data_IF_024687974312
#
_entry.id   IF_024687974312
#
_cell.length_a   1.000
_cell.length_b   1.000
_cell.length_c   1.000
_cell.angle_alpha   90.00
_cell.angle_beta   90.00
_cell.angle_gamma   90.00
#
_symmetry.space_group_name_H-M   'P 1'
#
loop_
_entity.id
_entity.type
_entity.pdbx_description
1 polymer ?
#
# COMPACT_ATOMS: atom_id res chain seq x y z
N UNK A 1 33.89 -0.65 -10.86
CA UNK A 1 33.77 -1.07 -9.44
C UNK A 1 33.55 0.26 -9.07
N UNK A 2 32.44 0.59 -8.36
CA UNK A 2 32.18 1.74 -8.01
C UNK A 2 32.69 1.41 -6.66
N UNK A 3 33.50 2.84 -5.78
CA UNK A 3 33.81 2.75 -4.71
C UNK A 3 32.64 2.73 -3.51
N UNK A 4 33.08 2.23 -2.41
CA UNK A 4 32.24 1.56 -1.44
C UNK A 4 32.08 3.09 -0.66
N UNK A 5 31.47 4.15 -1.11
CA UNK A 5 30.89 5.80 -0.63
C UNK A 5 30.30 5.74 0.68
N UNK A 6 31.50 5.37 2.33
CA UNK A 6 30.95 5.42 3.41
C UNK A 6 29.97 6.46 3.77
N UNK A 7 30.32 7.72 3.29
CA UNK A 7 29.62 8.74 3.53
C UNK A 7 28.04 8.56 3.04
N UNK A 8 27.89 8.37 1.96
CA UNK A 8 26.61 7.85 1.36
C UNK A 8 26.07 7.34 2.16
N UNK A 9 26.48 5.59 2.63
CA UNK A 9 26.04 5.17 3.36
C UNK A 9 25.29 4.97 4.87
N UNK A 10 26.34 6.12 5.53
CA UNK A 10 25.93 6.61 6.74
C UNK A 10 24.96 7.86 6.99
N UNK A 11 25.05 8.95 6.29
CA UNK A 11 23.85 9.91 5.33
C UNK A 11 22.40 8.77 4.80
N UNK A 12 22.49 7.77 4.66
CA UNK A 12 21.63 6.92 4.04
C UNK A 12 20.89 6.68 5.26
N UNK A 13 21.89 5.71 6.49
CA UNK A 13 21.20 5.17 7.38
C UNK A 13 20.71 6.01 8.46
N UNK A 14 21.17 7.19 8.59
CA UNK A 14 21.28 8.24 9.55
C UNK A 14 19.75 8.62 10.17
N UNK A 15 19.36 9.06 9.06
CA UNK A 15 17.48 9.61 9.06
C UNK A 15 16.74 8.88 9.42
N UNK A 16 16.62 7.53 8.91
CA UNK A 16 15.83 5.86 9.39
C UNK A 16 16.12 6.06 10.96
N UNK A 17 17.51 5.81 11.27
CA UNK A 17 17.92 5.42 12.79
C UNK A 17 17.51 6.48 13.74
N UNK A 18 18.06 7.77 13.37
CA UNK A 18 17.40 8.88 14.22
C UNK A 18 15.58 8.56 14.13
N UNK A 19 15.33 8.55 13.02
CA UNK A 19 13.92 8.88 13.42
C UNK A 19 13.40 7.51 14.46
N UNK A 20 13.59 6.42 14.02
CA UNK A 20 13.74 5.56 15.09
C UNK A 20 13.73 6.04 16.70
N UNK A 21 15.30 6.34 16.59
CA UNK A 21 15.52 6.43 18.51
C UNK A 21 14.45 8.19 18.99
N UNK A 22 14.30 8.42 17.90
CA UNK A 22 13.49 10.08 18.45
C UNK A 22 11.81 9.12 18.77
N UNK A 23 11.62 7.96 17.78
CA UNK A 23 10.19 7.35 18.04
C UNK A 23 9.63 6.62 19.07
N UNK A 24 10.74 5.86 19.41
CA UNK A 24 11.33 5.26 20.76
C UNK A 24 11.58 6.42 22.35
N UNK A 25 12.19 7.49 21.99
CA UNK A 25 11.70 8.31 22.99
C UNK A 25 11.00 8.98 23.69
N UNK A 26 10.21 9.22 22.28
CA UNK A 26 8.93 10.17 22.49
C UNK A 26 7.99 9.06 23.01
N UNK A 27 8.02 8.02 22.28
CA UNK A 27 7.27 6.62 23.35
C UNK A 27 7.30 6.34 24.84
N UNK A 28 8.58 6.68 25.13
CA UNK A 28 8.45 6.73 26.44
C UNK A 28 8.74 7.52 27.20
N UNK A 29 8.31 8.48 26.59
CA UNK A 29 8.39 9.77 27.55
C UNK A 29 6.79 10.19 27.52
N UNK A 30 6.10 9.63 26.61
CA UNK A 30 4.36 9.59 26.28
C UNK A 30 4.14 8.40 28.10
N UNK A 31 4.82 7.38 28.16
CA UNK A 31 4.55 5.98 28.90
C UNK A 31 4.84 6.41 30.35
N UNK A 32 6.25 7.16 30.86
CA UNK A 32 6.37 7.97 31.70
C UNK A 32 5.61 8.59 32.63
N UNK A 33 4.82 9.80 31.27
CA UNK A 33 4.00 10.88 32.03
C UNK A 33 2.81 10.22 32.08
N UNK A 34 2.54 8.99 31.66
CA UNK A 34 1.56 8.49 31.30
C UNK A 34 1.26 7.56 32.78
N UNK A 35 2.36 7.49 33.89
CA UNK A 35 2.78 6.76 34.59
C UNK A 35 2.49 5.30 34.65
N UNK A 36 3.21 4.64 33.49
CA UNK A 36 3.21 3.35 32.78
C UNK A 36 4.90 2.93 32.65
N UNK A 37 5.07 1.76 32.75
CA UNK A 37 5.83 1.24 32.61
C UNK A 37 6.25 0.96 31.20
N UNK A 38 7.57 1.92 30.71
CA UNK A 38 7.91 1.74 29.35
C UNK A 38 8.91 0.50 29.06
N UNK A 39 9.38 -0.46 29.80
CA UNK A 39 9.97 -1.80 29.93
C UNK A 39 9.10 -2.48 29.57
N UNK A 40 8.13 -2.68 30.20
CA UNK A 40 6.84 -3.46 30.03
C UNK A 40 6.59 -3.59 28.91
N UNK A 41 6.01 -2.57 28.00
CA UNK A 41 5.60 -2.26 26.43
C UNK A 41 6.79 -2.76 25.50
N UNK A 42 7.62 -2.69 25.79
CA UNK A 42 8.93 -3.32 24.79
C UNK A 42 8.70 -4.70 25.11
N UNK A 43 8.65 -5.20 26.42
CA UNK A 43 8.57 -6.29 26.48
C UNK A 43 7.73 -7.62 25.59
N UNK A 44 6.46 -6.86 26.23
CA UNK A 44 5.27 -7.55 25.66
C UNK A 44 5.60 -6.95 23.82
N UNK A 45 5.74 -6.24 23.65
CA UNK A 45 6.23 -5.93 22.21
C UNK A 45 6.91 -7.07 21.35
N UNK A 46 7.59 -7.51 21.89
CA UNK A 46 9.18 -8.74 21.84
C UNK A 46 7.85 -9.47 22.04
N UNK A 47 7.43 -10.11 22.91
CA UNK A 47 7.05 -11.73 23.06
C UNK A 47 5.80 -11.71 21.92
N UNK A 48 5.12 -10.45 21.54
CA UNK A 48 4.08 -10.69 20.20
C UNK A 48 4.80 -11.32 19.06
N UNK A 49 6.00 -11.18 18.95
CA UNK A 49 6.98 -11.68 17.66
C UNK A 49 7.14 -13.19 17.89
N UNK A 50 6.56 -13.94 18.97
CA UNK A 50 6.61 -15.16 18.93
C UNK A 50 5.27 -16.29 18.76
N UNK A 51 4.10 -15.02 18.49
CA UNK A 51 3.20 -15.65 18.45
C UNK A 51 2.76 -15.77 17.06
N UNK A 52 2.67 -16.89 16.78
CA UNK A 52 2.33 -17.55 15.12
C UNK A 52 1.46 -16.58 14.73
N UNK A 53 0.10 -16.04 15.04
CA UNK A 53 -0.68 -15.46 14.33
C UNK A 53 -0.19 -14.40 14.39
N UNK A 54 0.36 -13.26 15.14
CA UNK A 54 1.40 -12.19 14.72
C UNK A 54 2.48 -12.50 13.62
N UNK A 55 2.95 -13.73 13.34
CA UNK A 55 4.18 -13.56 12.41
C UNK A 55 2.97 -13.39 11.54
N UNK A 56 1.91 -14.47 10.86
CA UNK A 56 1.19 -14.29 9.81
C UNK A 56 0.79 -12.71 9.49
N UNK A 57 0.60 -12.42 10.29
CA UNK A 57 -0.11 -10.81 10.34
C UNK A 57 0.96 -10.01 9.84
N UNK A 58 2.55 -10.36 10.41
CA UNK A 58 3.45 -9.38 9.85
C UNK A 58 3.81 -9.62 8.32
N UNK A 59 3.77 -11.02 7.90
CA UNK A 59 3.85 -11.79 6.67
C UNK A 59 2.86 -10.97 5.55
N UNK A 60 1.65 -11.04 5.89
CA UNK A 60 0.64 -10.66 5.13
C UNK A 60 0.88 -9.19 4.86
N UNK A 61 0.78 -8.40 5.69
CA UNK A 61 0.89 -7.18 6.47
C UNK A 61 2.26 -6.59 5.52
N UNK A 62 3.58 -6.53 5.54
CA UNK A 62 4.78 -6.95 4.44
C UNK A 62 4.24 -7.30 2.67
N UNK A 63 3.36 -7.89 2.54
CA UNK A 63 3.11 -8.32 1.51
C UNK A 63 2.19 -7.34 0.85
N UNK A 64 1.41 -6.57 1.86
CA UNK A 64 0.49 -5.09 1.28
C UNK A 64 1.43 -3.69 0.85
N UNK A 65 2.41 -3.91 2.19
CA UNK A 65 3.18 -2.98 2.01
C UNK A 65 4.27 -3.08 0.70
N UNK A 66 4.28 -4.01 0.15
CA UNK A 66 5.26 -4.24 -0.44
C UNK A 66 4.76 -3.82 -2.07
N UNK A 67 3.69 -4.12 -2.58
CA UNK A 67 3.03 -3.57 -3.53
C UNK A 67 2.70 -2.33 -3.23
N UNK A 68 2.65 -1.84 -2.26
CA UNK A 68 2.23 -0.39 -2.29
C UNK A 68 3.40 0.67 -2.70
N UNK A 69 5.02 -0.18 -2.13
CA UNK A 69 6.14 0.71 -2.37
C UNK A 69 6.34 0.27 -4.07
N UNK A 70 6.28 -0.84 -4.47
CA UNK A 70 6.39 -1.03 -5.80
C UNK A 70 5.37 -0.09 -6.77
N UNK A 71 4.40 0.39 -6.20
CA UNK A 71 3.96 0.90 -6.70
C UNK A 71 4.29 2.66 -6.83
N UNK A 72 4.99 2.94 -6.15
CA UNK A 72 5.82 4.25 -5.99
C UNK A 72 7.23 4.29 -6.28
N UNK A 73 7.66 3.54 -5.61
CA UNK A 73 8.67 2.70 -6.79
C UNK A 73 9.44 3.19 -8.13
N UNK A 74 8.30 2.74 -9.12
CA UNK A 74 8.01 2.72 -10.65
C UNK A 74 8.01 4.25 -11.00
N UNK A 75 7.16 5.23 -10.26
CA UNK A 75 7.54 6.49 -10.32
C UNK A 75 8.79 7.61 -10.32
N UNK A 76 8.96 6.94 -8.83
CA UNK A 76 10.83 7.72 -8.39
C UNK A 76 11.86 7.22 -9.78
N UNK A 77 11.73 5.99 -10.21
CA UNK A 77 12.63 5.66 -11.30
C UNK A 77 12.54 7.20 -11.92
N UNK A 78 11.27 7.65 -12.62
CA UNK A 78 11.02 8.69 -13.73
C UNK A 78 11.04 10.15 -12.66
N UNK A 79 11.75 10.19 -11.39
CA UNK A 79 11.98 11.27 -10.42
C UNK A 79 10.39 12.01 -10.36
N UNK A 80 8.96 11.31 -10.54
CA UNK A 80 7.88 11.48 -10.05
C UNK A 80 8.01 11.50 -8.97
N UNK A 81 7.10 12.25 -7.56
CA UNK A 81 6.50 12.36 -6.25
C UNK A 81 5.51 11.60 -6.35
N UNK A 82 4.69 10.57 -6.31
CA UNK A 82 3.53 10.20 -6.46
C UNK A 82 3.38 9.78 -4.75
N UNK A 83 2.59 10.96 -4.45
CA UNK A 83 2.24 10.82 -2.59
C UNK A 83 0.76 10.60 -2.81
N UNK A 84 0.17 10.27 -3.83
CA UNK A 84 -1.60 9.89 -4.25
C UNK A 84 -2.04 8.60 -4.02
N UNK A 85 -0.67 7.47 -3.71
CA UNK A 85 -1.16 6.00 -3.62
C UNK A 85 -2.10 5.75 -2.91
N UNK A 86 -2.02 6.53 -1.84
CA UNK A 86 -2.86 6.16 -0.23
C UNK A 86 -3.99 6.18 -0.95
N UNK A 87 -4.75 7.53 -1.59
CA UNK A 87 -6.07 7.48 -2.39
C UNK A 87 -6.19 6.61 -3.58
N UNK A 88 -5.00 6.08 -4.35
CA UNK A 88 -5.39 5.41 -5.51
C UNK A 88 -5.82 4.19 -4.66
N UNK A 89 -4.97 3.74 -3.47
CA UNK A 89 -5.71 2.48 -3.37
C UNK A 89 -6.79 2.07 -2.63
N UNK A 90 -7.15 3.49 -1.76
CA UNK A 90 -8.73 3.24 -0.97
C UNK A 90 -9.32 3.21 -1.77
N UNK A 91 -9.58 4.25 -2.76
CA UNK A 91 -10.74 4.06 -3.95
C UNK A 91 -10.60 3.00 -4.83
N UNK A 92 -9.44 2.16 -5.14
CA UNK A 92 -9.43 0.98 -5.76
C UNK A 92 -9.95 0.07 -4.83
N UNK A 93 -9.72 -0.19 -3.77
CA UNK A 93 -10.32 -0.96 -2.47
C UNK A 93 -11.40 -0.91 -2.58
N UNK A 94 -12.55 0.01 -2.47
CA UNK A 94 -13.66 0.37 -1.72
C UNK A 94 -14.47 -0.35 -3.56
N UNK A 95 -14.14 0.47 -4.66
CA UNK A 95 -15.10 -0.09 -5.53
C UNK A 95 -14.81 -1.63 -6.08
N UNK A 96 -13.31 -2.09 -6.35
CA UNK A 96 -13.38 -3.46 -5.89
C UNK A 96 -13.82 -4.57 -5.04
N UNK A 97 -13.95 -3.79 -3.70
CA UNK A 97 -15.18 -4.10 -3.12
C UNK A 97 -16.34 -4.77 -3.16
N UNK A 98 -17.28 -3.35 -3.61
CA UNK A 98 -18.82 -3.22 -4.46
C UNK A 98 -19.05 -4.19 -5.59
N UNK A 99 -17.64 -4.01 -6.46
CA UNK A 99 -18.24 -4.99 -7.67
C UNK A 99 -17.84 -6.15 -7.57
N UNK A 100 -16.80 -6.61 -6.30
CA UNK A 100 -17.00 -8.32 -5.99
C UNK A 100 -18.08 -8.56 -5.07
N UNK A 101 -18.73 -7.82 -4.09
CA UNK A 101 -19.73 -8.33 -3.69
C UNK A 101 -20.97 -8.38 -4.41
N UNK A 102 -20.96 -7.54 -5.18
CA UNK A 102 -21.89 -7.23 -6.53
C UNK A 102 -22.51 -7.89 -7.78
N UNK A 103 -21.15 -9.18 -7.53
CA UNK A 103 -21.33 -10.65 -8.91
C UNK A 103 -20.93 -11.51 -8.28
N UNK A 104 -21.38 -12.28 -8.79
CA UNK A 104 -21.26 -14.19 -8.42
C UNK A 104 -20.99 -14.57 -9.70
N UNK A 105 -19.33 -15.10 -9.61
CA UNK A 105 -19.25 -15.51 -10.59
C UNK A 105 -18.29 -17.18 -10.02
N UNK A 106 -17.19 -18.15 -10.75
CA UNK A 106 -16.70 -19.21 -10.53
C UNK A 106 -15.50 -18.68 -10.44
N UNK A 107 -15.17 -19.06 -8.83
CA UNK A 107 -13.60 -18.70 -8.37
C UNK A 107 -12.82 -17.67 -8.90
N UNK A 108 -12.23 -18.48 -9.91
CA UNK A 108 -10.92 -17.36 -11.03
C UNK A 108 -11.24 -16.38 -11.34
N UNK A 109 -12.33 -16.60 -12.28
CA UNK A 109 -12.91 -15.52 -12.68
C UNK A 109 -13.27 -14.02 -12.50
N UNK A 110 -14.16 -14.25 -10.51
CA UNK A 110 -14.67 -13.29 -9.80
C UNK A 110 -13.16 -12.67 -9.10
N UNK A 111 -11.73 -13.76 -8.79
CA UNK A 111 -11.18 -12.84 -8.39
C UNK A 111 -10.28 -11.93 -9.50
N UNK A 112 -10.32 -12.14 -10.36
CA UNK A 112 -9.59 -11.82 -12.19
C UNK A 112 -10.16 -10.64 -11.81
N UNK A 113 -11.77 -10.46 -11.94
CA UNK A 113 -12.69 -8.96 -12.34
C UNK A 113 -12.48 -8.30 -11.38
N UNK A 114 -12.66 -8.83 -9.90
CA UNK A 114 -11.66 -7.81 -8.87
C UNK A 114 -10.52 -7.16 -9.17
N UNK A 115 -9.67 -7.89 -9.20
CA UNK A 115 -8.17 -7.24 -9.23
C UNK A 115 -8.18 -6.77 -10.67
N UNK A 116 -9.25 -6.80 -11.87
CA UNK A 116 -8.76 -5.75 -12.90
C UNK A 116 -9.60 -4.59 -12.73
N UNK A 117 -10.79 -4.69 -12.22
CA UNK A 117 -11.37 -3.49 -11.44
C UNK A 117 -10.65 -2.45 -10.27
N UNK A 118 -9.93 -3.41 -9.63
CA UNK A 118 -9.10 -2.62 -8.82
C UNK A 118 -7.48 -1.70 -9.40
N UNK A 119 -7.42 -2.14 -10.57
CA UNK A 119 -5.96 -2.25 -11.35
C UNK A 119 -7.02 -0.50 -11.75
N UNK A 120 -7.62 -0.61 -13.10
CA UNK A 120 -8.88 0.40 -13.91
C UNK A 120 -8.72 1.26 -12.41
N UNK A 121 -9.41 1.04 -11.43
CA UNK A 121 -9.62 2.22 -10.90
C UNK A 121 -8.74 3.23 -10.20
N UNK A 122 -7.12 2.50 -9.90
CA UNK A 122 -5.96 3.00 -9.37
C UNK A 122 -5.25 3.67 -10.28
N UNK A 123 -5.63 3.04 -11.82
CA UNK A 123 -4.61 3.70 -13.11
C UNK A 123 -5.42 5.07 -13.36
N UNK A 124 -7.12 5.07 -13.42
CA UNK A 124 -8.16 5.68 -13.48
C UNK A 124 -7.75 6.92 -12.97
N UNK A 125 -7.48 7.23 -10.83
CA UNK A 125 -7.44 7.60 -10.56
C UNK A 125 -5.96 8.31 -10.37
N UNK A 126 -5.27 7.17 -10.73
CA UNK A 126 -3.59 7.99 -10.62
C UNK A 126 -3.45 8.97 -12.73
N UNK A 127 -4.17 8.40 -13.27
CA UNK A 127 -4.08 9.07 -14.38
C UNK A 127 -4.71 10.68 -14.44
N UNK A 128 -5.92 10.82 -13.73
CA UNK A 128 -6.25 12.09 -13.08
C UNK A 128 -5.09 12.82 -12.98
N UNK A 129 -4.08 12.92 -11.86
CA UNK A 129 -3.20 13.42 -11.67
C UNK A 129 -1.84 13.61 -12.51
N UNK A 130 -1.83 12.67 -13.65
CA UNK A 130 -0.99 12.86 -14.51
C UNK A 130 -1.35 13.18 -15.72
N UNK A 131 -2.86 13.62 -16.04
CA UNK A 131 -3.48 14.98 -16.78
C UNK A 131 -3.61 16.25 -16.23
N UNK A 132 -3.35 16.45 -15.27
CA UNK A 132 -3.21 17.59 -14.68
C UNK A 132 -2.29 18.41 -14.99
N UNK A 133 -1.08 17.16 -14.38
CA UNK A 133 0.25 17.71 -14.12
C UNK A 133 0.50 17.97 -15.80
N UNK A 134 0.38 16.99 -16.60
CA UNK A 134 0.91 17.43 -18.40
C UNK A 134 0.41 18.54 -19.12
N UNK A 135 -0.75 18.48 -18.60
CA UNK A 135 -2.13 20.17 -19.68
C UNK A 135 -2.44 20.72 -18.55
N UNK A 136 -1.62 21.16 -17.38
CA UNK A 136 -1.94 22.56 -16.37
C UNK A 136 -1.02 22.81 -15.44
N UNK A 137 -0.04 22.04 -15.88
CA UNK A 137 1.18 22.46 -15.43
C UNK A 137 1.11 22.61 -13.77
N UNK A 138 0.09 21.41 -12.81
CA UNK A 138 0.13 21.77 -11.99
C UNK A 138 1.25 20.79 -11.81
N UNK A 139 1.47 21.12 -10.01
CA UNK A 139 2.80 19.94 -9.60
C UNK A 139 2.32 18.58 -9.12
N UNK A 140 2.97 17.71 -9.58
CA UNK A 140 2.70 16.38 -9.28
C UNK A 140 2.45 15.97 -7.61
N UNK A 141 3.14 16.62 -7.17
CA UNK A 141 2.96 16.07 -5.30
C UNK A 141 1.58 17.18 -4.87
N UNK A 142 1.24 17.70 -5.38
CA UNK A 142 0.48 18.81 -5.22
C UNK A 142 -1.33 17.65 -5.49
N UNK A 143 -1.11 17.57 -6.83
CA UNK A 143 -2.11 16.69 -7.55
C UNK A 143 -2.74 15.38 -6.57
N UNK A 144 -1.26 14.93 -6.52
CA UNK A 144 -1.65 13.33 -5.97
C UNK A 144 -2.00 13.99 -4.41
N UNK A 145 -1.60 14.63 -3.79
CA UNK A 145 -1.92 14.52 -2.22
C UNK A 145 -3.47 15.46 -2.29
N UNK A 146 -3.94 16.54 -3.12
CA UNK A 146 -4.90 17.00 -3.12
C UNK A 146 -6.14 15.51 -3.79
N UNK A 147 -5.66 14.63 -4.69
CA UNK A 147 -6.95 13.52 -4.66
C UNK A 147 -6.66 12.57 -3.42
N UNK A 148 -6.27 12.43 -2.77
CA UNK A 148 -5.96 11.37 -1.57
C UNK A 148 -7.62 12.08 -0.92
N UNK A 149 -7.32 13.57 -0.33
CA UNK A 149 -8.63 14.18 0.39
C UNK A 149 -9.91 14.06 -0.43
N UNK A 150 -10.03 14.27 -1.72
CA UNK A 150 -10.89 14.03 -2.37
C UNK A 150 -11.24 12.55 -2.68
N UNK A 151 -10.28 11.57 -2.63
CA UNK A 151 -10.72 10.38 -2.30
C UNK A 151 -11.37 9.70 -1.43
N UNK A 152 -10.54 10.00 0.21
CA UNK A 152 -11.26 9.86 1.24
C UNK A 152 -12.63 10.50 1.27
N UNK A 153 -13.24 11.69 0.82
CA UNK A 153 -14.35 12.44 1.00
C UNK A 153 -15.72 11.62 -0.12
N UNK A 154 -14.99 10.86 -1.27
CA UNK A 154 -16.02 10.01 -1.81
C UNK A 154 -16.07 8.88 -1.44
N UNK A 155 -15.03 8.53 -0.87
CA UNK A 155 -15.47 7.13 -0.24
C UNK A 155 -16.40 7.19 1.13
N UNK A 156 -16.04 8.29 1.72
CA UNK A 156 -16.73 8.19 2.78
C UNK A 156 -18.55 8.96 2.48
N UNK A 157 -18.58 9.38 1.17
CA UNK A 157 -19.79 9.75 0.75
C UNK A 157 -20.47 8.28 0.20
N UNK A 158 -19.52 7.22 -0.74
CA UNK A 158 -19.70 6.05 -1.18
C UNK A 158 -20.25 4.73 -0.12
N UNK A 159 -20.04 5.05 1.18
CA UNK A 159 -20.41 4.24 2.37
C UNK A 159 -21.14 4.19 3.09
N UNK A 160 -22.14 5.60 2.73
CA UNK A 160 -23.16 5.99 3.56
C UNK A 160 -24.15 4.77 2.70
N UNK A 161 -25.27 4.48 3.79
CA UNK A 161 -26.14 3.33 3.44
C UNK A 161 -27.44 3.57 2.33
N UNK A 162 -27.39 5.03 2.39
CA UNK A 162 -28.10 5.54 1.40
C UNK A 162 -27.80 5.32 -0.26
N UNK A 163 -26.24 4.99 -0.52
CA UNK A 163 -26.28 4.45 -1.34
C UNK A 163 -25.11 3.10 -1.89
N UNK A 164 -23.88 2.66 -1.01
CA UNK A 164 -23.41 1.32 -1.40
C UNK A 164 -22.97 0.66 -0.31
N UNK A 165 -23.35 2.14 1.10
CA UNK A 165 -22.87 0.78 2.45
C UNK A 165 -24.03 -0.05 2.79
N UNK A 166 -23.76 -1.19 3.50
CA UNK A 166 -24.11 -1.84 4.27
C UNK A 166 -23.74 -1.57 5.45
N UNK A 167 -24.82 -1.55 6.66
CA UNK A 167 -24.85 -1.47 8.06
C UNK A 167 -24.95 -2.26 8.85
N UNK A 168 -24.42 -3.29 8.94
CA UNK A 168 -25.23 -4.64 9.78
C UNK A 168 -25.36 -4.26 11.61
N UNK A 169 -26.90 -4.56 11.79
CA UNK A 169 -27.23 -4.51 13.01
C UNK A 169 -26.34 -4.14 14.28
N UNK A 170 -26.71 -3.18 14.76
CA UNK A 170 -25.59 -3.43 15.77
C UNK A 170 -24.02 -2.91 15.85
N UNK A 171 -23.58 -2.59 14.23
CA UNK A 171 -22.42 -2.42 13.95
C UNK A 171 -22.30 -1.13 13.92
N UNK A 172 -21.20 -0.28 14.14
CA UNK A 172 -20.99 0.99 13.74
C UNK A 172 -19.76 0.97 12.53
N UNK A 173 -19.56 0.27 11.98
CA UNK A 173 -18.42 -0.33 10.69
C UNK A 173 -19.66 -0.45 9.64
N UNK A 174 -19.85 0.58 8.70
CA UNK A 174 -19.77 0.45 7.29
C UNK A 174 -19.12 -0.48 6.24
N UNK A 175 -19.69 -1.17 5.59
CA UNK A 175 -19.01 -1.95 4.32
C UNK A 175 -20.12 -1.49 2.94
N UNK A 176 -18.94 -1.79 2.03
CA UNK A 176 -19.76 -2.18 0.62
C UNK A 176 -20.33 -3.29 0.16
N UNK A 177 -20.33 -4.22 1.45
CA UNK A 177 -21.19 -5.83 1.32
C UNK A 177 -19.54 -6.65 1.66
N UNK A 178 -19.96 -7.66 1.45
CA UNK A 178 -18.67 -8.85 1.94
C UNK A 178 -18.72 -9.57 0.50
N UNK A 179 -17.61 -9.79 0.42
CA UNK A 179 -17.09 -10.66 -0.97
C UNK A 179 -17.29 -11.64 -0.75
N UNK A 180 -17.98 -12.86 -1.82
CA UNK A 180 -18.49 -14.26 -0.98
C UNK A 180 -16.79 -14.97 -1.01
N UNK A 181 -16.81 -16.14 -0.33
CA UNK A 181 -15.69 -16.75 -0.49
C UNK A 181 -15.43 -17.69 -1.76
N UNK A 182 -15.96 -17.34 -2.47
CA UNK A 182 -16.06 -17.88 -4.09
C UNK A 182 -14.59 -16.60 -4.56
N UNK A 183 -14.91 -15.64 -4.15
CA UNK A 183 -14.02 -14.27 -4.67
C UNK A 183 -12.69 -14.26 -3.73
N UNK A 184 -12.36 -15.05 -2.57
CA UNK A 184 -10.80 -14.82 -1.84
C UNK A 184 -10.52 -15.28 -2.92
N UNK A 185 -8.80 -14.65 -2.50
CA UNK A 185 -7.90 -15.35 -3.55
C UNK A 185 -7.37 -16.10 -2.67
N UNK A 186 -7.10 -17.36 -2.79
CA UNK A 186 -6.71 -18.55 -1.96
C UNK A 186 -5.26 -18.51 -1.60
N UNK A 187 -5.53 -18.45 -0.13
CA UNK A 187 -3.82 -18.46 0.73
C UNK A 187 -3.17 -19.79 1.10
N UNK A 188 -2.16 -19.37 1.48
CA UNK A 188 -1.64 -20.87 1.83
C UNK A 188 -1.90 -20.80 3.76
N UNK A 189 -2.72 -21.84 4.19
CA UNK A 189 -3.03 -21.93 5.43
C UNK A 189 -1.69 -22.99 6.06
N UNK A 190 -0.74 -21.89 7.16
CA UNK A 190 -0.28 -22.78 8.18
C UNK A 190 -1.01 -23.34 9.39
N UNK A 191 -1.66 -23.06 10.17
CA UNK A 191 -2.13 -24.01 11.09
C UNK A 191 -3.50 -23.34 11.75
N UNK A 192 -4.77 -24.10 12.36
CA UNK A 192 -5.56 -23.38 12.91
C UNK A 192 -5.41 -22.47 13.93
N UNK A 193 -3.92 -22.14 14.62
CA UNK A 193 -4.07 -21.11 15.40
C UNK A 193 -3.49 -19.71 14.99
N UNK A 194 -2.17 -20.20 13.85
CA UNK A 194 -1.78 -18.82 13.20
C UNK A 194 -2.46 -18.35 11.85
N UNK A 195 -3.46 -19.00 11.40
CA UNK A 195 -4.36 -18.73 10.32
C UNK A 195 -3.73 -19.19 9.19
N UNK A 196 -3.58 -18.07 8.18
CA UNK A 196 -3.68 -17.93 6.70
C UNK A 196 -2.84 -17.06 6.25
N UNK A 197 -1.77 -16.78 5.39
CA UNK A 197 -0.97 -16.27 4.26
C UNK A 197 -1.84 -15.83 3.29
N UNK A 198 -2.35 -14.66 2.76
CA UNK A 198 -2.59 -14.29 1.63
C UNK A 198 -2.14 -14.98 0.40
N UNK A 199 -2.77 -14.88 -0.35
CA UNK A 199 -1.82 -15.72 -1.80
C UNK A 199 -1.41 -14.29 -2.55
N UNK A 200 -1.87 -13.16 -1.95
CA UNK A 200 -1.35 -11.70 -2.60
C UNK A 200 0.11 -11.83 -1.98
N UNK A 201 0.48 -12.13 -1.09
CA UNK A 201 1.90 -11.66 -0.55
C UNK A 201 2.87 -12.64 -1.43
N UNK A 202 2.29 -13.68 -2.33
CA UNK A 202 3.06 -14.39 -3.30
C UNK A 202 3.44 -13.67 -4.64
N UNK A 203 2.14 -13.27 -4.91
CA UNK A 203 1.83 -12.20 -5.76
C UNK A 203 2.55 -11.02 -6.12
N UNK A 204 3.01 -10.42 -4.83
CA UNK A 204 3.47 -9.14 -4.26
C UNK A 204 5.28 -9.43 -4.83
N UNK A 205 5.96 -10.73 -4.46
CA UNK A 205 6.89 -10.98 -4.18
C UNK A 205 7.51 -11.27 -6.04
N UNK A 206 6.00 -12.09 -7.03
CA UNK A 206 6.38 -11.97 -8.15
C UNK A 206 6.13 -10.89 -8.42
N UNK A 207 5.23 -9.63 -8.74
CA UNK A 207 5.07 -7.96 -9.09
C UNK A 207 6.83 -7.68 -9.03
N UNK A 208 7.63 -7.73 -8.23
CA UNK A 208 8.91 -7.42 -7.62
C UNK A 208 9.64 -7.83 -8.44
N UNK A 209 9.78 -9.23 -8.90
CA UNK A 209 10.56 -10.33 -9.66
C UNK A 209 10.18 -9.25 -11.36
N UNK A 210 8.75 -9.14 -11.74
CA UNK A 210 8.49 -8.66 -12.69
C UNK A 210 9.23 -7.07 -13.08
N UNK A 211 9.08 -6.20 -11.53
CA UNK A 211 9.53 -5.11 -11.34
C UNK A 211 10.94 -4.57 -11.87
N UNK A 212 12.02 -5.84 -10.91
CA UNK A 212 13.11 -5.84 -11.69
C UNK A 212 13.62 -5.78 -13.14
N UNK A 213 13.07 -7.21 -13.23
CA UNK A 213 13.16 -7.65 -14.89
C UNK A 213 12.13 -6.55 -15.75
N UNK A 214 11.62 -5.70 -15.89
CA UNK A 214 11.03 -4.86 -16.83
C UNK A 214 11.84 -3.81 -16.85
N UNK A 215 12.38 -3.09 -15.21
CA UNK A 215 13.57 -1.95 -14.99
C UNK A 215 14.73 -2.28 -15.64
N UNK A 216 15.42 -3.01 -15.29
CA UNK A 216 16.67 -3.61 -15.37
C UNK A 216 16.91 -4.48 -16.53
N UNK A 217 15.85 -4.85 -17.68
CA UNK A 217 16.15 -6.09 -18.42
C UNK A 217 15.12 -5.59 -19.73
N UNK A 218 14.90 -4.47 -19.89
CA UNK A 218 13.91 -4.18 -20.88
C UNK A 218 14.11 -2.73 -21.50
N UNK A 219 13.66 -2.28 -22.94
CA UNK A 219 14.22 -1.35 -23.32
C UNK A 219 12.91 -0.24 -22.73
N UNK A 220 11.97 -0.37 -22.13
CA UNK A 220 10.79 0.41 -21.89
C UNK A 220 11.45 0.81 -20.02
N UNK A 221 12.00 0.05 -19.05
CA UNK A 221 12.45 0.29 -18.50
C UNK A 221 13.97 0.99 -17.92
N UNK A 222 15.20 1.63 -19.55
CA UNK A 222 16.26 1.71 -19.71
C UNK A 222 15.60 3.51 -19.74
N UNK A 223 14.05 3.62 -20.86
CA UNK A 223 13.39 4.85 -21.16
C UNK A 223 13.10 6.07 -19.99
N UNK A 224 12.68 4.83 -19.18
CA UNK A 224 12.06 5.45 -17.65
C UNK A 224 13.04 5.86 -17.26
N UNK A 225 14.12 5.54 -16.94
CA UNK A 225 15.17 5.87 -15.96
C UNK A 225 16.07 7.31 -16.21
N UNK A 226 15.97 7.02 -18.02
CA UNK A 226 16.88 8.06 -18.58
C UNK A 226 15.81 9.33 -18.67
N UNK A 227 14.78 8.91 -18.83
CA UNK A 227 14.43 10.49 -18.55
C UNK A 227 14.07 10.90 -17.20
N UNK A 228 14.04 10.39 -15.66
CA UNK A 228 14.33 10.43 -14.59
C UNK A 228 15.73 11.47 -14.09
N UNK A 229 16.76 10.97 -15.62
CA UNK A 229 18.18 11.11 -14.54
C UNK A 229 18.81 12.32 -15.85
N UNK A 230 17.40 12.90 -16.67
CA UNK A 230 17.92 13.94 -17.97
C UNK A 230 17.16 15.84 -17.63
N UNK A 231 17.83 16.68 -16.64
CA UNK A 231 18.04 17.11 -15.67
C UNK A 231 17.35 18.90 -16.74
N UNK A 232 17.35 18.25 -18.42
CA UNK A 232 16.93 19.01 -19.03
C UNK A 232 15.86 18.71 -19.80
N UNK A 233 14.80 17.75 -18.76
CA UNK A 233 13.36 18.10 -18.90
C UNK A 233 12.57 17.78 -18.05
N UNK A 234 13.10 18.47 -16.96
CA UNK A 234 11.94 18.56 -15.48
C UNK A 234 11.78 20.55 -15.56
#
# INVERSE_FOLDING_TARGET
>A
MKKFDKDRLILGFAGPALALVVAFALSTLVLLISNRDPFELYRLLFEQVSYSDVQVLIINQAGTYYLAALAVAVGFRMNLFNIGVDGQYRLAAMVAALVGASVTLPGPLHIALTVIVAMLVGAFWAGIAGVLTTTRGVSEVVATIMLNSISTSLIAWLILPTNFGDQAAGSNHLTPGEIPEAGWFPGLPLSPDAGEIYGFTFVAAGCGLVYWLVLNRTRFGFDLRATGASESAA
#
